data_IF_703853708943
#
_entry.id   IF_703853708943
#
_cell.length_a   1.000
_cell.length_b   1.000
_cell.length_c   1.000
_cell.angle_alpha   90.00
_cell.angle_beta   90.00
_cell.angle_gamma   90.00
#
_symmetry.space_group_name_H-M   'P 1'
#
loop_
_entity.id
_entity.type
_entity.pdbx_description
1 polymer ?
#
# COMPACT_ATOMS: atom_id res chain seq x y z
N UNK A 1 24.45 -4.80 21.77
CA UNK A 1 24.33 -6.07 21.67
C UNK A 1 22.57 -5.67 21.51
N UNK A 2 21.90 -4.72 22.25
CA UNK A 2 20.20 -4.35 22.36
C UNK A 2 20.12 -4.11 21.02
N UNK A 3 20.85 -3.11 20.00
CA UNK A 3 19.98 -2.64 18.62
C UNK A 3 20.09 -4.40 17.68
N UNK A 4 20.88 -5.09 17.69
CA UNK A 4 20.79 -6.39 16.95
C UNK A 4 19.43 -7.06 17.08
N UNK A 5 19.24 -7.49 18.60
CA UNK A 5 17.68 -8.23 19.09
C UNK A 5 17.02 -7.40 18.85
N UNK A 6 16.97 -6.17 18.66
CA UNK A 6 15.68 -5.26 18.73
C UNK A 6 15.31 -5.64 17.04
N UNK A 7 16.38 -5.12 16.46
CA UNK A 7 16.26 -5.56 14.88
C UNK A 7 15.52 -6.92 14.04
N UNK A 8 16.04 -7.81 14.87
CA UNK A 8 15.37 -9.38 14.62
C UNK A 8 13.96 -9.20 15.32
N UNK A 9 13.94 -8.54 16.10
CA UNK A 9 12.51 -9.01 16.67
C UNK A 9 11.61 -8.56 16.03
N UNK A 10 11.89 -7.61 14.96
CA UNK A 10 11.05 -6.32 14.16
C UNK A 10 10.75 -6.94 13.09
N UNK A 11 12.10 -7.65 12.45
CA UNK A 11 12.36 -8.04 11.12
C UNK A 11 11.54 -9.79 11.51
N UNK A 12 10.99 -10.26 12.10
CA UNK A 12 10.63 -11.44 12.36
C UNK A 12 8.72 -11.84 12.63
N UNK A 13 8.52 -10.37 13.30
CA UNK A 13 6.93 -10.03 14.18
C UNK A 13 6.46 -9.31 12.27
N UNK A 14 6.44 -9.14 10.94
CA UNK A 14 5.92 -8.83 11.01
C UNK A 14 4.98 -7.72 10.83
N UNK A 15 5.08 -6.52 11.07
CA UNK A 15 4.35 -5.48 11.98
C UNK A 15 3.76 -5.02 10.83
N UNK A 16 2.70 -4.70 10.66
CA UNK A 16 1.92 -3.38 10.30
C UNK A 16 1.26 -2.72 10.39
N UNK A 17 1.34 -0.83 10.21
CA UNK A 17 0.40 -0.04 10.52
C UNK A 17 -0.87 -0.49 10.39
N UNK A 18 -1.80 0.36 11.39
CA UNK A 18 -2.99 -0.13 11.57
C UNK A 18 -4.29 0.97 10.36
N UNK A 19 -3.14 2.08 9.64
CA UNK A 19 -3.73 2.71 9.00
C UNK A 19 -2.56 3.19 7.87
N UNK A 20 -2.91 3.78 6.91
CA UNK A 20 -1.94 4.29 5.78
C UNK A 20 -0.90 3.17 5.56
N UNK A 21 -1.03 1.73 5.61
CA UNK A 21 0.68 0.84 5.88
C UNK A 21 0.77 0.29 4.35
N UNK A 22 -0.31 0.70 3.57
CA UNK A 22 0.38 0.53 1.99
C UNK A 22 1.20 1.85 1.65
N UNK A 23 1.33 2.73 2.27
CA UNK A 23 2.80 3.85 1.68
C UNK A 23 3.78 3.58 2.21
N UNK A 24 4.19 2.64 3.08
CA UNK A 24 5.49 2.39 3.73
C UNK A 24 5.64 0.93 4.01
N UNK A 25 6.91 0.54 4.42
CA UNK A 25 7.67 -0.28 4.53
C UNK A 25 7.57 -0.37 6.41
N UNK A 26 7.03 -1.06 6.83
CA UNK A 26 6.26 -0.96 8.62
C UNK A 26 7.75 -1.20 9.01
N UNK A 27 8.40 -2.52 8.82
CA UNK A 27 9.49 -2.71 9.13
C UNK A 27 10.63 -1.63 8.96
N UNK A 28 11.32 -1.03 7.89
CA UNK A 28 12.31 -0.14 7.65
C UNK A 28 11.82 0.83 8.31
N UNK A 29 10.88 1.53 8.41
CA UNK A 29 10.04 2.65 8.98
C UNK A 29 10.47 2.63 10.80
N UNK A 30 9.99 1.54 11.39
CA UNK A 30 10.42 1.11 12.54
C UNK A 30 11.54 1.02 13.03
N UNK A 31 12.61 0.56 12.36
CA UNK A 31 14.48 0.17 12.36
C UNK A 31 14.69 1.95 12.07
N UNK A 32 14.23 3.15 11.48
CA UNK A 32 14.40 4.03 11.05
C UNK A 32 14.32 5.18 12.18
N UNK A 33 13.26 4.59 12.46
CA UNK A 33 12.59 5.52 13.16
C UNK A 33 12.83 5.19 15.37
N UNK A 34 13.58 4.05 15.35
CA UNK A 34 13.42 3.56 16.85
C UNK A 34 14.78 4.59 17.66
N UNK A 35 14.45 5.30 18.71
CA UNK A 35 14.86 5.74 19.67
C UNK A 35 15.77 4.80 20.70
N UNK A 36 16.55 5.18 21.40
CA UNK A 36 16.69 4.16 22.68
C UNK A 36 16.08 3.83 23.66
N UNK A 37 14.62 4.24 24.03
CA UNK A 37 13.37 3.54 24.46
C UNK A 37 12.87 2.90 23.78
N UNK A 38 12.70 2.64 22.47
CA UNK A 38 12.21 1.65 21.54
C UNK A 38 13.06 0.53 21.17
N UNK A 39 14.37 0.61 21.29
CA UNK A 39 15.43 -0.71 21.31
C UNK A 39 15.40 -0.93 22.91
N UNK A 40 15.33 -0.34 23.69
CA UNK A 40 15.85 -0.81 25.18
C UNK A 40 14.07 -1.88 25.09
N UNK A 41 13.53 -1.28 25.24
CA UNK A 41 11.83 -1.75 25.27
C UNK A 41 11.85 -3.33 24.71
N UNK A 42 11.97 -3.07 23.14
CA UNK A 42 11.78 -3.99 22.05
C UNK A 42 12.92 -5.56 22.67
N UNK A 43 14.27 -5.25 22.95
CA UNK A 43 15.13 -5.97 23.05
C UNK A 43 14.96 -6.88 24.70
N UNK A 44 14.29 -6.04 25.80
CA UNK A 44 13.96 -6.44 26.46
C UNK A 44 12.15 -7.36 26.87
N UNK A 45 11.29 -6.82 26.29
CA UNK A 45 9.99 -7.84 25.95
C UNK A 45 9.76 -8.34 24.36
N UNK A 46 10.78 -8.06 23.52
CA UNK A 46 11.03 -9.12 22.26
C UNK A 46 9.11 -8.83 21.48
N UNK A 47 9.10 -9.77 20.85
CA UNK A 47 7.82 -9.10 19.76
C UNK A 47 6.65 -8.44 20.17
N UNK A 48 6.25 -8.70 21.87
CA UNK A 48 5.25 -8.53 22.31
C UNK A 48 4.94 -6.99 22.84
N UNK A 49 6.58 -5.73 22.83
CA UNK A 49 5.96 -4.51 22.73
C UNK A 49 6.07 -3.86 20.68
N UNK A 50 5.57 -4.44 20.05
CA UNK A 50 6.04 -4.33 18.61
C UNK A 50 4.51 -3.34 18.19
N UNK A 51 3.76 -4.18 18.97
CA UNK A 51 2.33 -3.63 18.45
C UNK A 51 1.94 -2.31 19.31
N UNK A 52 2.63 -2.08 20.01
CA UNK A 52 2.74 -0.53 20.99
C UNK A 52 3.35 0.75 19.92
N UNK A 53 4.71 0.33 19.72
CA UNK A 53 5.40 0.93 18.93
C UNK A 53 4.88 1.28 17.45
N UNK A 54 4.34 0.43 16.47
CA UNK A 54 3.69 0.52 15.70
C UNK A 54 2.18 1.35 15.63
N UNK A 55 1.28 1.43 16.69
CA UNK A 55 0.36 2.09 16.86
C UNK A 55 0.58 3.56 17.32
N UNK A 56 1.71 3.58 18.10
CA UNK A 56 2.30 5.00 18.70
C UNK A 56 3.08 5.31 16.93
N UNK A 57 3.31 4.52 15.71
CA UNK A 57 4.15 5.42 14.62
C UNK A 57 2.62 5.50 13.70
N UNK A 58 2.06 4.74 13.80
CA UNK A 58 0.71 4.59 12.45
C UNK A 58 0.01 5.96 13.29
N UNK A 59 -0.05 6.52 14.59
CA UNK A 59 -0.72 7.69 14.96
C UNK A 59 0.26 8.85 14.72
N UNK A 60 1.47 8.63 14.67
CA UNK A 60 2.32 9.91 13.89
C UNK A 60 2.13 9.99 12.44
N UNK A 61 2.57 9.07 11.66
CA UNK A 61 2.32 9.14 10.52
C UNK A 61 0.71 9.75 9.78
N UNK A 62 -0.29 9.12 10.57
CA UNK A 62 -1.75 9.94 10.21
C UNK A 62 -1.57 11.35 10.90
N UNK A 63 -1.23 11.93 11.41
CA UNK A 63 -1.15 12.86 12.32
C UNK A 63 -2.24 13.47 13.07
N UNK A 64 -2.98 14.40 12.05
CA UNK A 64 -4.28 15.05 12.16
C UNK A 64 -5.23 14.72 11.38
N UNK A 65 -5.16 13.76 10.34
CA UNK A 65 -6.27 13.65 9.29
C UNK A 65 -7.19 12.70 9.72
N UNK A 66 -8.27 13.09 9.50
CA UNK A 66 -9.82 11.96 9.80
C UNK A 66 -9.26 10.90 8.28
N UNK A 67 -9.82 10.26 9.23
CA UNK A 67 -10.18 8.54 8.86
C UNK A 67 -11.77 8.49 7.93
N UNK A 68 -11.91 8.19 6.76
CA UNK A 68 -13.64 8.06 6.11
C UNK A 68 -12.79 6.79 5.35
N UNK A 69 -13.48 5.56 6.12
CA UNK A 69 -13.56 4.51 5.70
C UNK A 69 -14.98 3.81 4.98
N UNK A 70 -14.90 3.58 3.71
CA UNK A 70 -15.84 3.32 3.04
C UNK A 70 -16.44 1.98 2.76
N UNK A 71 -14.66 0.79 2.97
CA UNK A 71 -15.24 -0.45 2.67
C UNK A 71 -16.41 -1.48 3.38
N UNK A 72 -17.14 -0.81 4.11
CA UNK A 72 -17.92 -1.63 4.39
C UNK A 72 -18.88 -1.39 4.18
N UNK A 73 -19.42 -0.20 3.31
CA UNK A 73 -20.68 0.75 2.93
C UNK A 73 -20.63 0.64 1.71
N UNK A 74 -22.14 0.93 1.33
CA UNK A 74 -21.97 0.81 -0.28
C UNK A 74 -22.05 2.39 -0.92
N UNK A 75 -21.79 3.52 -0.02
CA UNK A 75 -21.90 4.85 -0.18
C UNK A 75 -20.73 5.02 -0.60
N UNK A 76 -20.41 6.32 -1.46
CA UNK A 76 -19.39 6.61 -2.09
C UNK A 76 -18.52 8.10 -1.48
N UNK A 77 -17.62 7.34 -1.05
CA UNK A 77 -16.87 8.02 -0.14
C UNK A 77 -15.58 8.96 0.03
N UNK A 78 -15.45 8.02 -1.71
CA UNK A 78 -14.14 9.07 -2.11
C UNK A 78 -14.37 10.48 -2.76
N UNK A 79 -13.22 11.46 -2.17
CA UNK A 79 -13.77 12.64 -3.04
C UNK A 79 -13.31 12.81 -4.62
N UNK A 80 -14.19 13.85 -5.11
CA UNK A 80 -13.78 14.08 -6.64
C UNK A 80 -12.51 13.76 -7.03
N UNK A 81 -11.52 14.51 -6.66
CA UNK A 81 -9.83 14.16 -6.90
C UNK A 81 -9.36 13.26 -6.69
N UNK A 82 -9.86 11.96 -5.96
CA UNK A 82 -9.48 10.64 -5.76
C UNK A 82 -10.24 9.66 -7.13
N UNK A 83 -11.48 9.90 -7.35
CA UNK A 83 -12.12 9.50 -8.23
C UNK A 83 -11.42 9.38 -9.53
N UNK A 84 -11.26 11.31 -9.84
CA UNK A 84 -10.97 11.16 -10.96
C UNK A 84 -9.36 10.30 -11.37
N UNK A 85 -8.45 10.30 -10.39
CA UNK A 85 -7.17 9.82 -10.49
C UNK A 85 -7.64 8.37 -10.74
N UNK A 86 -8.28 7.72 -10.18
CA UNK A 86 -8.81 6.32 -9.93
C UNK A 86 -9.33 5.83 -11.19
N UNK A 87 -10.44 6.59 -11.98
CA UNK A 87 -10.70 6.87 -13.29
C UNK A 87 -9.61 6.79 -14.62
N UNK A 88 -8.78 7.08 -13.89
CA UNK A 88 -7.34 7.40 -15.02
C UNK A 88 -6.87 6.14 -15.15
N UNK A 89 -6.69 5.69 -13.89
CA UNK A 89 -5.95 4.45 -13.87
C UNK A 89 -5.94 3.06 -14.85
N UNK A 90 -4.72 2.74 -15.67
CA UNK A 90 -5.00 2.05 -16.62
C UNK A 90 -4.23 0.35 -16.32
N UNK A 91 -5.13 -0.56 -15.78
CA UNK A 91 -4.16 -1.74 -16.25
C UNK A 91 -4.20 -2.99 -17.23
N UNK A 92 -3.37 -3.46 -17.30
CA UNK A 92 -3.03 -4.57 -18.82
C UNK A 92 -2.13 -5.35 -18.39
N UNK A 93 -2.23 -6.38 -19.10
CA UNK A 93 -1.51 -7.41 -19.58
C UNK A 93 0.03 -7.11 -20.23
N UNK A 94 0.29 -5.89 -21.03
CA UNK A 94 0.67 -5.41 -21.64
C UNK A 94 1.26 -4.18 -21.26
N UNK A 95 2.95 -4.26 -22.07
CA UNK A 95 3.95 -2.79 -21.82
C UNK A 95 3.47 -2.25 -22.90
N UNK A 96 3.57 -1.12 -23.06
CA UNK A 96 3.22 0.26 -24.37
C UNK A 96 3.91 -0.41 -25.44
N UNK A 97 5.34 -0.65 -25.59
CA UNK A 97 5.65 -1.49 -26.60
C UNK A 97 5.58 -2.93 -26.84
N UNK A 98 4.46 -3.40 -26.18
CA UNK A 98 3.89 -4.81 -26.58
C UNK A 98 4.94 -5.95 -26.26
N UNK A 99 6.28 -6.05 -25.70
CA UNK A 99 7.18 -6.78 -25.90
C UNK A 99 7.55 -7.81 -24.72
N UNK A 100 6.59 -7.07 -23.39
CA UNK A 100 6.64 -7.96 -22.03
C UNK A 100 5.21 -8.35 -22.23
N UNK A 101 5.22 -9.99 -22.00
CA UNK A 101 3.89 -10.66 -21.58
C UNK A 101 3.93 -11.25 -20.85
N UNK A 102 5.12 -10.67 -19.53
CA UNK A 102 4.74 -11.27 -18.11
C UNK A 102 4.77 -10.47 -17.01
N UNK A 103 3.38 -10.16 -16.89
CA UNK A 103 3.06 -9.21 -16.25
C UNK A 103 1.44 -8.76 -15.74
N UNK A 104 1.21 -8.23 -14.81
CA UNK A 104 0.59 -6.87 -14.86
C UNK A 104 1.09 -5.86 -14.64
N UNK A 105 0.71 -4.73 -15.40
CA UNK A 105 1.33 -3.56 -15.49
C UNK A 105 0.42 -2.62 -15.12
N UNK A 106 0.63 -1.40 -14.32
CA UNK A 106 -0.23 -0.30 -13.81
C UNK A 106 0.05 1.35 -14.39
N UNK A 107 -0.59 1.86 -15.19
CA UNK A 107 -0.45 3.05 -15.39
C UNK A 107 -1.20 4.34 -14.62
N UNK A 108 -0.62 4.92 -14.28
CA UNK A 108 -1.49 6.01 -13.56
C UNK A 108 -1.64 7.27 -13.92
N UNK A 109 -2.40 8.46 -13.73
CA UNK A 109 -2.60 9.84 -14.28
C UNK A 109 -1.99 10.48 -13.14
N UNK A 110 -0.67 10.41 -12.66
CA UNK A 110 0.20 10.87 -11.98
C UNK A 110 1.33 11.76 -12.78
N UNK A 111 1.57 13.18 -12.19
CA UNK A 111 2.88 13.56 -12.67
C UNK A 111 3.57 14.09 -11.31
N UNK A 112 4.91 13.99 -11.50
CA UNK A 112 5.87 14.97 -10.12
C UNK A 112 6.61 13.77 -9.75
N UNK A 113 7.82 14.36 -8.79
CA UNK A 113 8.31 13.26 -7.82
C UNK A 113 8.01 12.39 -6.69
N UNK A 114 7.47 10.65 -6.85
CA UNK A 114 6.78 10.50 -5.63
C UNK A 114 7.70 9.24 -5.05
N UNK A 115 7.68 8.98 -3.55
CA UNK A 115 7.78 8.15 -3.29
C UNK A 115 6.70 7.04 -3.28
N UNK A 116 7.77 5.73 -4.20
CA UNK A 116 6.25 4.38 -4.71
C UNK A 116 6.96 3.86 -3.91
N UNK A 117 6.07 2.91 -3.31
CA UNK A 117 6.41 1.82 -2.23
C UNK A 117 5.26 0.46 -3.17
N UNK A 118 5.88 -0.60 -3.63
CA UNK A 118 4.74 -1.58 -4.12
C UNK A 118 5.20 -2.65 -3.50
N UNK A 119 3.98 -3.41 -2.65
CA UNK A 119 4.16 -4.34 -1.88
C UNK A 119 3.77 -5.82 -2.66
N UNK A 120 4.43 -6.94 -2.98
CA UNK A 120 4.52 -7.73 -3.55
C UNK A 120 4.38 -9.27 -1.96
N UNK A 121 4.38 -9.97 -3.12
CA UNK A 121 3.75 -11.57 -2.23
C UNK A 121 5.17 -11.86 -1.48
N UNK A 122 4.88 -12.29 -0.40
CA UNK A 122 5.79 -13.11 1.05
C UNK A 122 6.69 -11.94 1.49
N UNK A 123 5.39 -10.57 1.59
CA UNK A 123 6.25 -9.23 2.17
C UNK A 123 7.48 -8.63 1.69
N UNK A 124 7.98 -8.77 -0.06
CA UNK A 124 8.84 -8.46 -0.90
C UNK A 124 7.86 -6.85 -1.43
N UNK A 125 9.17 -5.84 -0.41
CA UNK A 125 8.77 -4.36 -0.77
C UNK A 125 9.82 -3.81 -1.46
N UNK A 126 9.46 -3.09 -2.63
CA UNK A 126 9.83 -2.32 -3.84
C UNK A 126 9.62 -0.91 -3.16
N UNK A 127 10.42 -0.09 -2.99
CA UNK A 127 10.77 1.27 -2.83
C UNK A 127 11.44 1.78 -3.32
N UNK A 128 11.23 3.17 -3.47
CA UNK A 128 12.36 4.02 -4.57
C UNK A 128 11.63 5.08 -4.65
N UNK A 129 12.45 6.70 -4.99
CA UNK A 129 12.08 7.56 -5.45
C UNK A 129 11.84 7.66 -7.12
N UNK A 130 10.64 8.25 -7.44
CA UNK A 130 10.44 8.41 -8.80
C UNK A 130 10.01 9.40 -9.13
N UNK A 131 10.69 9.55 -10.48
CA UNK A 131 9.87 10.99 -11.20
C UNK A 131 8.90 10.25 -11.94
N UNK A 132 6.82 10.25 -11.76
CA UNK A 132 5.90 9.93 -12.50
C UNK A 132 5.99 10.88 -13.78
N UNK A 133 5.85 9.90 -14.98
CA UNK A 133 5.60 11.06 -16.13
C UNK A 133 4.18 10.31 -16.76
N UNK A 134 3.39 10.63 -15.43
CA UNK A 134 1.73 10.19 -16.12
C UNK A 134 1.42 9.05 -16.76
N UNK A 135 0.87 8.42 -17.53
CA UNK A 135 0.86 7.34 -18.38
C UNK A 135 1.63 7.02 -19.05
N UNK A 136 3.01 7.80 -19.13
CA UNK A 136 4.69 7.34 -19.79
C UNK A 136 4.71 6.17 -18.79
N UNK A 137 4.86 6.14 -17.55
CA UNK A 137 5.48 5.66 -16.58
C UNK A 137 4.60 4.49 -16.29
N UNK A 138 4.99 3.60 -16.47
CA UNK A 138 4.77 1.37 -16.20
C UNK A 138 5.29 1.02 -14.63
N UNK A 139 4.37 0.19 -14.71
CA UNK A 139 4.47 -0.17 -12.90
C UNK A 139 4.27 -1.60 -13.16
N UNK A 140 5.30 -2.74 -12.70
CA UNK A 140 5.24 -4.00 -13.01
C UNK A 140 4.53 -4.36 -11.54
N UNK A 141 3.30 -4.61 -11.34
CA UNK A 141 2.88 -5.17 -10.24
C UNK A 141 2.39 -6.30 -9.89
N UNK A 142 2.07 -7.60 -10.89
CA UNK A 142 2.94 -8.59 -10.90
C UNK A 142 3.57 -9.38 -11.90
N UNK A 143 4.19 -11.15 -11.60
CA UNK A 143 4.90 -11.59 -12.82
C UNK A 143 3.65 -12.53 -13.26
N UNK A 144 3.50 -12.72 -14.16
CA UNK A 144 2.67 -14.18 -14.82
C UNK A 144 3.15 -15.45 -14.27
N UNK A 145 4.14 -15.33 -13.47
CA UNK A 145 4.74 -16.93 -12.84
C UNK A 145 4.33 -16.47 -11.53
N UNK A 146 3.29 -15.82 -10.75
CA UNK A 146 2.85 -15.65 -9.74
C UNK A 146 1.75 -17.02 -10.20
N UNK A 147 2.48 -17.74 -9.26
CA UNK A 147 1.57 -19.05 -9.33
C UNK A 147 0.01 -19.25 -8.52
N UNK A 148 -0.31 -18.88 -7.62
CA UNK A 148 -1.02 -18.64 -7.13
C UNK A 148 -1.94 -17.31 -6.83
N UNK A 149 -3.22 -17.96 -7.28
CA UNK A 149 -4.88 -16.91 -7.25
C UNK A 149 -5.37 -16.01 -6.32
N UNK A 150 -4.70 -16.11 -4.94
CA UNK A 150 -5.12 -14.98 -4.00
C UNK A 150 -4.16 -14.09 -3.73
N UNK A 151 -2.93 -13.81 -4.36
CA UNK A 151 -1.70 -13.05 -4.09
C UNK A 151 -2.60 -11.99 -3.89
N UNK A 152 -1.68 -11.19 -2.82
CA UNK A 152 -1.97 -9.72 -2.26
C UNK A 152 -0.92 -8.85 -3.27
N UNK A 153 -1.00 -7.62 -3.51
CA UNK A 153 -0.56 -6.50 -4.14
C UNK A 153 -0.95 -5.32 -3.20
N UNK A 154 0.21 -4.47 -3.21
CA UNK A 154 -0.66 -2.90 -3.54
C UNK A 154 0.79 -2.35 -4.18
N UNK A 155 0.21 -1.16 -4.92
CA UNK A 155 0.93 -0.05 -4.88
C UNK A 155 0.60 1.08 -4.37
N UNK A 156 1.64 2.19 -3.99
CA UNK A 156 1.24 3.47 -3.74
C UNK A 156 2.54 4.26 -3.89
N UNK A 157 1.58 5.83 -3.90
CA UNK A 157 2.60 6.73 -4.32
C UNK A 157 2.20 8.17 -3.05
N UNK A 158 3.33 8.71 -2.84
CA UNK A 158 2.74 9.98 -1.96
C UNK A 158 4.06 10.54 -2.29
N UNK A 159 3.89 12.12 -1.61
CA UNK A 159 4.63 13.34 -2.05
C UNK A 159 5.79 13.22 -0.47
N UNK A 160 7.38 13.48 -0.89
CA UNK A 160 7.48 13.31 -0.15
C UNK A 160 7.44 13.98 1.36
N UNK A 161 7.01 15.54 1.04
CA UNK A 161 6.49 16.50 2.24
C UNK A 161 5.11 15.80 3.19
N UNK A 162 4.46 14.12 2.26
CA UNK A 162 3.75 13.55 2.80
C UNK A 162 2.11 14.29 3.30
N UNK A 163 2.02 15.08 1.83
CA UNK A 163 0.96 16.31 1.85
C UNK A 163 -0.10 15.67 0.51
N UNK A 164 0.32 14.47 -0.64
CA UNK A 164 -0.75 13.99 -0.86
C UNK A 164 -0.23 12.27 -0.85
N UNK A 165 -1.60 11.32 -1.13
CA UNK A 165 -1.15 9.98 -1.55
C UNK A 165 -2.46 9.25 -2.44
N UNK A 166 -1.38 8.19 -3.37
CA UNK A 166 -2.76 7.90 -3.65
C UNK A 166 -2.55 6.02 -3.90
N UNK A 167 -2.93 4.61 -3.49
CA UNK A 167 -2.77 3.71 -3.75
C UNK A 167 -4.11 2.91 -4.16
N UNK A 168 -3.16 2.01 -4.61
CA UNK A 168 -4.17 0.80 -5.18
C UNK A 168 -3.75 -0.76 -4.52
N UNK A 169 -4.67 -1.36 -3.95
CA UNK A 169 -4.62 -2.31 -2.88
C UNK A 169 -5.76 -3.75 -3.35
N UNK A 170 -4.58 -4.97 -4.21
CA UNK A 170 -5.55 -5.92 -3.83
C UNK A 170 -5.62 -7.19 -2.84
N UNK A 171 -6.40 -6.92 -2.24
CA UNK A 171 -6.56 -8.03 -0.77
C UNK A 171 -7.70 -8.37 -1.05
N UNK A 172 -7.82 -9.12 0.61
CA UNK A 172 -9.02 -10.21 1.00
C UNK A 172 -9.91 -9.27 1.13
N UNK A 173 -11.39 -9.48 1.01
CA UNK A 173 -12.65 -8.75 0.72
C UNK A 173 -12.88 -8.76 2.34
N UNK A 174 -13.03 -7.50 3.29
CA UNK A 174 -13.46 -7.53 4.28
C UNK A 174 -15.40 -8.23 4.27
N UNK A 175 -15.81 -8.00 3.26
CA UNK A 175 -17.20 -7.89 2.83
C UNK A 175 -17.62 -9.58 1.85
N UNK A 176 -18.32 -10.25 2.35
CA UNK A 176 -18.97 -11.56 1.63
C UNK A 176 -18.36 -12.45 1.72
N UNK A 177 -18.14 -13.41 0.95
CA UNK A 177 -17.98 -14.86 1.45
C UNK A 177 -16.20 -15.52 1.41
N UNK A 178 -15.49 -16.01 2.40
CA UNK A 178 -14.50 -16.20 2.78
C UNK A 178 -13.73 -16.48 1.47
N UNK A 179 -12.16 -16.35 1.11
CA UNK A 179 -11.84 -16.26 0.00
C UNK A 179 -12.28 -15.35 -1.48
N UNK A 180 -12.70 -14.34 -1.49
CA UNK A 180 -13.01 -13.51 -2.62
C UNK A 180 -12.18 -12.31 -2.15
N UNK A 181 -11.44 -11.88 -2.88
CA UNK A 181 -10.22 -10.23 -2.92
C UNK A 181 -11.31 -9.40 -3.42
N UNK A 182 -10.92 -8.09 -3.39
CA UNK A 182 -11.37 -6.60 -3.16
C UNK A 182 -9.99 -5.67 -3.58
N UNK A 183 -10.45 -4.84 -4.06
CA UNK A 183 -9.28 -3.62 -4.68
C UNK A 183 -9.53 -2.83 -4.24
N UNK A 184 -9.11 -2.82 -3.53
CA UNK A 184 -9.00 -1.42 -2.58
C UNK A 184 -8.50 0.11 -2.94
N UNK A 185 -8.93 1.00 -2.85
CA UNK A 185 -8.50 2.57 -3.32
C UNK A 185 -7.94 3.29 -1.92
N UNK A 186 -6.73 3.40 -2.12
CA UNK A 186 -6.73 4.79 -0.98
C UNK A 186 -6.68 6.60 -1.20
N UNK A 187 -6.55 7.28 -0.97
CA UNK A 187 -6.07 8.75 -1.02
C UNK A 187 -6.27 9.17 0.77
N UNK A 188 -4.97 10.28 0.48
CA UNK A 188 -4.98 11.40 1.31
C UNK A 188 -4.58 12.96 0.85
N UNK A 189 -5.08 13.61 1.61
CA UNK A 189 -4.19 14.84 1.51
C UNK A 189 -4.13 15.25 3.33
N UNK A 190 -3.83 16.68 3.31
CA UNK A 190 -3.36 17.16 4.41
C UNK A 190 -4.12 17.07 5.32
N UNK A 191 -5.77 16.50 5.72
CA UNK A 191 -6.87 16.49 6.33
C UNK A 191 -7.39 15.57 6.97
N UNK A 192 -7.30 14.87 5.60
CA UNK A 192 -8.32 13.44 5.31
C UNK A 192 -7.43 11.88 4.49
N UNK A 193 -7.52 11.04 5.32
CA UNK A 193 -6.90 9.66 4.58
C UNK A 193 -8.43 9.13 4.20
N UNK A 194 -8.51 8.98 3.33
CA UNK A 194 -9.55 7.94 2.53
C UNK A 194 -9.35 6.52 2.41
N UNK A 195 -10.11 5.66 2.46
CA UNK A 195 -9.88 4.17 2.25
C UNK A 195 -10.98 3.52 1.71
N UNK A 196 -11.54 3.01 0.48
CA UNK A 196 -12.77 2.55 -0.25
C UNK A 196 -12.30 1.07 -1.02
N UNK A 197 -13.72 0.82 -1.70
CA UNK A 197 -13.72 -0.26 -2.74
C UNK A 197 -13.81 0.55 -3.85
N UNK A 198 -12.72 0.25 -4.95
CA UNK A 198 -12.70 0.73 -5.92
C UNK A 198 -13.62 0.62 -7.00
N UNK A 199 -13.97 -0.78 -6.77
CA UNK A 199 -15.26 -1.63 -7.28
C UNK A 199 -16.77 -0.70 -7.77
N UNK A 200 -16.97 0.34 -6.82
CA UNK A 200 -17.76 1.19 -6.45
C UNK A 200 -17.68 2.39 -7.83
N UNK A 201 -16.44 2.48 -8.21
CA UNK A 201 -16.45 3.63 -8.91
C UNK A 201 -15.90 3.18 -10.43
N UNK A 202 -15.04 2.03 -10.79
CA UNK A 202 -14.52 1.64 -12.12
C UNK A 202 -14.82 0.12 -11.70
N UNK A 203 -15.01 -0.40 -13.02
CA UNK A 203 -14.62 -1.79 -13.20
C UNK A 203 -13.14 -2.04 -13.21
N UNK A 204 -12.85 -3.14 -11.76
CA UNK A 204 -11.34 -3.58 -11.69
C UNK A 204 -11.52 -5.15 -12.28
N UNK A 205 -11.86 -5.48 -12.84
CA UNK A 205 -12.01 -6.99 -13.47
C UNK A 205 -10.15 -6.75 -14.09
N UNK A 206 -9.72 -6.18 -14.48
CA UNK A 206 -7.96 -5.79 -15.30
C UNK A 206 -7.52 -6.21 -13.90
N UNK A 207 -7.85 -5.50 -12.71
CA UNK A 207 -6.26 -6.00 -11.61
C UNK A 207 -6.39 -7.10 -10.99
N UNK A 208 -7.46 -8.21 -10.81
CA UNK A 208 -7.47 -9.54 -10.44
C UNK A 208 -7.56 -10.33 -11.61
N UNK A 209 -7.53 -9.82 -13.20
CA UNK A 209 -7.30 -10.88 -14.13
C UNK A 209 -6.32 -11.75 -13.75
N UNK A 210 -6.42 -13.16 -14.30
CA UNK A 210 -5.69 -14.13 -13.69
C UNK A 210 -5.51 -14.64 -11.95
N UNK A 211 -6.05 -14.07 -11.06
CA UNK A 211 -6.16 -14.66 -10.19
C UNK A 211 -7.64 -15.13 -10.02
N UNK A 212 -8.73 -14.70 -10.27
CA UNK A 212 -10.03 -16.01 -10.51
C UNK A 212 -10.13 -16.68 -11.34
#
# INVERSE_FOLDING_TARGET
MSIVRAMFEIMYSYPKLEVMDEYFDTKALLINTANDEVIEDISTNGKTSIPRWVKQLSSTILGNRQIINGLRTNELTLPEPAVNLLKGVVVTDRTPEGNDLDGVYGYFPLQGFFKVVIKKQRGAIFEAYISVEGMKTAFKLRSSMAIYGDEEYSIAFRTIDNSFGFALMYAPSIVGAKGKNMVKVSYFDNYTYYIDDASKYIDVRNFGKGLD
#
